data_IF_539943339195
#
_entry.id   IF_539943339195
#
_cell.length_a   1.000
_cell.length_b   1.000
_cell.length_c   1.000
_cell.angle_alpha   90.00
_cell.angle_beta   90.00
_cell.angle_gamma   90.00
#
_symmetry.space_group_name_H-M   'P 1'
#
loop_
_entity.id
_entity.type
_entity.pdbx_description
1 polymer ?
#
# COMPACT_ATOMS: atom_id res chain seq x y z
N UNK A 1 -36.08 -18.26 -47.31
CA UNK A 1 -36.35 -18.30 -46.05
C UNK A 1 -36.30 -18.78 -45.61
N UNK A 2 -35.49 -19.16 -44.66
CA UNK A 2 -34.80 -20.27 -43.59
C UNK A 2 -32.99 -20.32 -43.86
N UNK A 3 -32.40 -19.77 -43.31
CA UNK A 3 -31.05 -20.14 -42.41
C UNK A 3 -29.89 -18.96 -42.32
N UNK A 4 -29.75 -17.96 -41.79
CA UNK A 4 -28.70 -17.78 -41.46
C UNK A 4 -28.47 -17.72 -39.63
N UNK A 5 -27.66 -18.50 -39.36
CA UNK A 5 -26.69 -19.48 -37.90
C UNK A 5 -26.29 -17.95 -37.60
N UNK A 6 -26.37 -17.33 -36.59
CA UNK A 6 -25.76 -16.15 -35.57
C UNK A 6 -25.33 -17.07 -34.20
N UNK A 7 -24.17 -17.12 -34.71
CA UNK A 7 -23.79 -17.85 -33.31
C UNK A 7 -22.73 -16.61 -32.54
N UNK A 8 -23.27 -16.03 -31.73
CA UNK A 8 -22.70 -15.12 -31.19
C UNK A 8 -22.07 -16.16 -30.02
N UNK A 9 -20.37 -15.82 -30.24
CA UNK A 9 -19.42 -16.65 -29.51
C UNK A 9 -19.74 -15.28 -27.84
N UNK A 10 -19.51 -16.46 -27.01
CA UNK A 10 -18.77 -16.50 -25.76
C UNK A 10 -18.34 -15.03 -25.69
N UNK A 11 -18.76 -14.09 -24.90
CA UNK A 11 -18.08 -13.07 -24.46
C UNK A 11 -18.15 -13.32 -22.70
N UNK A 12 -16.54 -13.68 -22.53
CA UNK A 12 -16.64 -14.34 -21.23
C UNK A 12 -16.98 -13.20 -20.10
N UNK A 13 -17.45 -14.18 -19.24
CA UNK A 13 -17.98 -13.05 -17.99
C UNK A 13 -16.71 -12.70 -17.17
N UNK A 14 -16.12 -12.12 -17.31
CA UNK A 14 -15.53 -10.61 -15.97
C UNK A 14 -16.42 -11.53 -14.74
N UNK A 15 -15.06 -12.66 -14.60
CA UNK A 15 -15.39 -12.77 -13.22
C UNK A 15 -15.64 -11.67 -11.84
N UNK A 16 -16.98 -11.25 -12.36
CA UNK A 16 -16.89 -9.75 -11.09
C UNK A 16 -16.44 -10.34 -9.45
N UNK A 17 -15.42 -9.39 -9.39
CA UNK A 17 -14.87 -9.33 -8.08
C UNK A 17 -16.09 -9.00 -6.91
N UNK A 18 -16.76 -9.74 -6.33
CA UNK A 18 -17.36 -9.88 -5.14
C UNK A 18 -17.06 -9.26 -4.09
N UNK A 19 -16.19 -8.74 -3.91
CA UNK A 19 -15.61 -7.64 -2.55
C UNK A 19 -16.47 -6.98 -2.17
N UNK A 20 -16.72 -7.11 -0.66
CA UNK A 20 -17.69 -6.10 0.03
C UNK A 20 -16.33 -5.75 1.26
N UNK A 21 -17.90 -4.37 1.90
CA UNK A 21 -16.79 -3.24 2.96
C UNK A 21 -16.23 -3.92 3.82
N UNK A 22 -15.13 -3.70 4.48
CA UNK A 22 -13.86 -4.55 5.37
C UNK A 22 -13.25 -5.35 4.35
N UNK A 23 -13.30 -5.91 3.35
CA UNK A 23 -11.96 -6.51 2.64
C UNK A 23 -11.06 -5.51 2.27
N UNK A 24 -9.78 -6.58 2.43
CA UNK A 24 -8.75 -6.01 2.35
C UNK A 24 -8.32 -5.23 1.32
N UNK A 25 -8.94 -5.96 -0.22
CA UNK A 25 -9.29 -5.91 -1.43
C UNK A 25 -10.02 -4.80 -2.05
N UNK A 26 -11.08 -4.70 -0.84
CA UNK A 26 -11.76 -3.36 -1.01
C UNK A 26 -11.48 -1.97 -1.14
N UNK A 27 -11.43 -1.16 -2.26
CA UNK A 27 -11.39 0.24 -2.45
C UNK A 27 -12.85 0.83 -2.48
N UNK A 28 -13.29 1.56 -1.22
CA UNK A 28 -14.35 2.73 -1.28
C UNK A 28 -14.35 3.26 -2.30
N UNK A 29 -14.92 3.75 -3.58
CA UNK A 29 -15.16 5.13 -3.64
C UNK A 29 -14.79 6.11 -3.77
N UNK A 30 -15.03 6.72 -2.58
CA UNK A 30 -14.21 7.99 -1.98
C UNK A 30 -13.00 7.71 -1.25
N UNK A 31 -12.40 6.27 -1.25
CA UNK A 31 -11.17 5.89 -0.74
C UNK A 31 -9.96 5.87 -1.74
N UNK A 32 -10.04 7.12 -2.29
CA UNK A 32 -8.52 7.96 -3.37
C UNK A 32 -7.65 8.44 -1.94
N UNK A 33 -6.04 8.08 -2.29
CA UNK A 33 -5.37 8.11 -1.56
C UNK A 33 -5.02 9.63 -1.62
N UNK A 34 -5.86 10.84 -1.96
CA UNK A 34 -5.52 12.05 -1.94
C UNK A 34 -5.64 12.59 -0.40
N UNK A 35 -6.04 12.17 0.63
CA UNK A 35 -6.48 12.43 1.93
C UNK A 35 -5.84 11.76 2.62
N UNK A 36 -4.41 12.26 3.59
CA UNK A 36 -3.85 11.72 4.49
C UNK A 36 -4.55 10.76 5.25
N UNK A 37 -4.62 10.24 5.83
CA UNK A 37 -4.60 9.04 7.25
C UNK A 37 -4.02 9.12 8.24
N UNK A 38 -3.00 9.70 8.03
CA UNK A 38 -2.05 10.06 9.44
C UNK A 38 -1.84 11.58 9.39
N UNK A 39 -2.13 12.56 10.32
CA UNK A 39 -1.43 14.00 10.24
C UNK A 39 0.13 13.82 10.98
N UNK A 40 0.44 12.90 11.13
CA UNK A 40 2.08 12.83 11.68
C UNK A 40 3.26 12.80 10.77
N UNK A 41 3.67 13.92 11.01
CA UNK A 41 4.97 13.67 9.26
C UNK A 41 6.43 13.08 9.87
N UNK A 42 6.59 11.99 9.03
CA UNK A 42 7.91 11.39 9.73
C UNK A 42 9.05 12.39 9.53
N UNK A 43 9.93 12.61 10.24
CA UNK A 43 11.04 13.74 10.13
C UNK A 43 12.57 13.04 10.85
N UNK A 44 12.52 12.03 11.27
CA UNK A 44 13.87 11.31 11.19
C UNK A 44 13.44 10.34 12.51
N UNK A 45 14.26 9.48 13.03
CA UNK A 45 14.52 8.59 14.15
C UNK A 45 13.51 8.48 15.29
N UNK A 46 13.91 10.17 15.43
CA UNK A 46 12.99 11.20 16.73
C UNK A 46 11.62 10.82 16.86
N UNK A 47 11.11 10.50 15.86
CA UNK A 47 9.67 11.02 15.67
C UNK A 47 8.93 9.52 15.39
N UNK A 48 9.68 8.36 14.53
CA UNK A 48 9.69 7.17 13.83
C UNK A 48 8.32 6.20 14.78
N UNK A 49 8.46 5.93 16.07
CA UNK A 49 8.03 4.84 16.60
C UNK A 49 6.40 5.50 16.53
N UNK A 50 6.10 6.64 16.94
CA UNK A 50 4.69 7.53 17.25
C UNK A 50 4.13 7.59 15.71
N UNK A 51 4.51 7.59 14.21
CA UNK A 51 4.80 7.90 13.11
C UNK A 51 4.04 6.36 12.79
N UNK A 52 4.82 5.44 12.92
CA UNK A 52 4.74 3.96 12.96
C UNK A 52 3.04 3.51 13.68
N UNK A 53 3.08 3.54 15.00
CA UNK A 53 2.05 3.20 15.80
C UNK A 53 0.66 4.07 15.05
N UNK A 54 0.98 5.15 14.79
CA UNK A 54 -0.37 6.19 14.05
C UNK A 54 -0.99 5.71 12.49
N UNK A 55 0.47 4.99 11.57
CA UNK A 55 0.13 4.49 10.24
C UNK A 55 -0.91 3.23 10.87
N UNK A 56 0.39 2.71 11.79
CA UNK A 56 -0.48 0.65 11.93
C UNK A 56 -2.06 0.96 12.13
N UNK A 57 -2.33 2.39 13.34
CA UNK A 57 -3.66 2.46 13.72
C UNK A 57 -4.79 2.43 12.30
N UNK A 58 -3.86 3.65 11.45
CA UNK A 58 -4.80 4.00 10.30
C UNK A 58 -5.08 2.71 9.39
N UNK A 59 -4.51 2.34 9.16
CA UNK A 59 -4.22 1.24 7.78
C UNK A 59 -5.57 0.00 8.58
N UNK A 60 -4.90 -0.26 10.32
CA UNK A 60 -6.10 -1.59 10.93
C UNK A 60 -7.62 -0.81 9.79
N UNK A 61 -8.12 0.81 10.46
CA UNK A 61 -9.08 1.24 10.23
C UNK A 61 -9.59 1.29 9.22
N UNK A 62 -8.89 1.20 8.23
CA UNK A 62 -8.78 0.84 6.78
C UNK A 62 -8.82 -0.67 5.92
N UNK A 63 -8.90 -1.46 6.89
CA UNK A 63 -8.62 -2.66 6.34
C UNK A 63 -7.34 -2.98 5.40
N UNK A 64 -6.45 -2.37 5.85
CA UNK A 64 -5.23 -2.32 4.71
C UNK A 64 -3.60 -2.82 5.33
N UNK A 65 -4.06 -2.62 6.67
CA UNK A 65 -2.72 -3.18 7.60
C UNK A 65 -1.82 -4.27 6.33
N UNK A 66 -2.16 -5.62 6.24
CA UNK A 66 -1.76 -6.10 5.22
C UNK A 66 -0.67 -6.23 4.47
N UNK A 67 -1.40 -4.50 3.51
CA UNK A 67 0.16 -4.38 2.47
C UNK A 67 1.09 -3.95 2.91
N UNK A 68 1.17 -3.36 4.33
CA UNK A 68 2.58 -3.03 5.30
C UNK A 68 3.19 -4.24 5.85
N UNK A 69 2.54 -5.00 6.45
CA UNK A 69 3.42 -6.41 7.03
C UNK A 69 3.74 -7.66 6.05
N UNK A 70 2.66 -7.20 4.84
CA UNK A 70 3.33 -8.96 4.11
C UNK A 70 2.03 -9.78 4.42
N UNK A 71 0.89 -9.92 5.00
CA UNK A 71 -0.20 -10.48 4.97
C UNK A 71 -0.85 -10.22 4.11
N UNK A 72 -1.60 -9.47 2.90
CA UNK A 72 -2.11 -9.40 1.68
C UNK A 72 -1.00 -9.63 0.68
N UNK A 73 -1.09 -10.83 0.42
CA UNK A 73 -0.11 -11.25 -0.96
C UNK A 73 -1.10 -10.37 -2.04
N UNK A 74 -0.28 -10.24 -2.91
CA UNK A 74 -0.37 -10.09 -4.69
C UNK A 74 -1.16 -11.63 -5.51
N UNK A 75 -2.21 -11.84 -5.72
CA UNK A 75 -2.71 -13.13 -6.63
C UNK A 75 -2.00 -13.14 -7.73
N UNK A 76 -1.60 -14.32 -8.08
CA UNK A 76 -0.71 -14.06 -9.11
C UNK A 76 -1.55 -14.96 -10.54
N UNK A 77 -2.28 -15.88 -10.67
CA UNK A 77 -3.04 -16.76 -11.28
C UNK A 77 -4.71 -15.88 -11.56
N UNK A 78 -5.01 -15.26 -10.35
CA UNK A 78 -6.16 -14.45 -10.63
C UNK A 78 -5.90 -12.80 -11.10
N UNK A 79 -6.44 -12.29 -12.71
CA UNK A 79 -5.53 -11.12 -13.14
C UNK A 79 -6.78 -9.93 -12.46
N UNK A 80 -7.85 -10.20 -12.07
CA UNK A 80 -9.10 -9.31 -11.48
C UNK A 80 -7.87 -9.14 -10.04
N UNK A 81 -8.02 -9.92 -9.10
CA UNK A 81 -7.30 -9.71 -7.89
C UNK A 81 -6.13 -9.22 -7.70
N UNK A 82 -5.29 -9.75 -8.81
CA UNK A 82 -3.84 -8.90 -9.04
C UNK A 82 -4.17 -7.43 -9.46
N UNK A 83 -5.04 -7.34 -9.91
CA UNK A 83 -4.96 -5.83 -10.68
C UNK A 83 -5.96 -4.90 -9.21
N UNK A 84 -7.29 -5.56 -8.48
CA UNK A 84 -7.51 -4.68 -7.32
C UNK A 84 -6.16 -5.09 -6.11
N UNK A 85 -5.82 -5.81 -6.03
CA UNK A 85 -4.43 -5.55 -5.48
C UNK A 85 -2.98 -4.59 -5.44
N UNK A 86 -2.94 -3.93 -6.67
CA UNK A 86 -2.34 -3.31 -7.21
C UNK A 86 -2.90 -1.52 -6.90
N UNK A 87 -4.13 -1.49 -7.05
CA UNK A 87 -4.60 -0.37 -6.65
C UNK A 87 -4.64 -0.12 -5.48
N UNK A 88 -5.23 -1.02 -4.21
CA UNK A 88 -5.09 -0.96 -3.09
C UNK A 88 -3.32 -0.43 -2.60
N UNK A 89 -2.60 -1.26 -3.28
CA UNK A 89 -1.14 -1.06 -2.79
C UNK A 89 -0.76 0.50 -3.40
N UNK A 90 -1.46 0.82 -4.31
CA UNK A 90 -1.00 2.46 -5.07
C UNK A 90 -1.37 3.60 -3.64
N UNK A 91 -2.69 3.01 -2.91
CA UNK A 91 -3.53 3.80 -2.49
C UNK A 91 -2.36 3.79 -0.86
N UNK A 92 -2.56 2.78 -0.56
CA UNK A 92 -0.97 3.04 0.59
C UNK A 92 0.24 3.34 0.81
N UNK A 93 1.02 3.30 -0.54
CA UNK A 93 1.83 3.84 -0.65
C UNK A 93 1.74 5.53 -0.99
N UNK A 94 0.57 5.88 -1.46
CA UNK A 94 -0.26 7.29 -1.27
C UNK A 94 0.17 8.05 0.30
N UNK A 95 -0.69 7.12 1.16
CA UNK A 95 -0.54 7.24 2.01
C UNK A 95 0.93 7.51 3.17
N UNK A 96 1.73 6.25 2.69
CA UNK A 96 2.65 6.75 2.94
C UNK A 96 3.64 7.38 3.05
N UNK A 97 3.77 8.00 1.29
CA UNK A 97 4.02 9.73 0.89
C UNK A 97 3.35 10.48 1.80
N UNK A 98 2.36 10.64 1.82
CA UNK A 98 1.87 11.77 2.57
C UNK A 98 2.28 12.25 3.67
N UNK A 99 2.63 10.38 4.66
CA UNK A 99 2.99 10.62 5.88
C UNK A 99 4.77 11.03 6.08
N UNK A 100 5.07 11.30 5.10
CA UNK A 100 7.15 11.83 5.14
C UNK A 100 6.90 13.33 4.99
N UNK A 101 7.97 13.72 5.53
CA UNK A 101 8.13 15.32 5.19
C UNK A 101 9.19 14.89 3.96
N UNK A 102 9.35 16.04 3.41
CA UNK A 102 9.64 16.82 1.77
C UNK A 102 11.28 15.96 1.88
N UNK A 103 12.19 16.32 2.68
CA UNK A 103 13.37 15.98 2.33
C UNK A 103 13.37 14.25 2.73
N UNK A 104 12.91 13.71 2.79
CA UNK A 104 13.15 12.12 3.18
C UNK A 104 13.11 11.69 1.67
N UNK A 105 12.01 12.19 0.71
CA UNK A 105 11.96 11.96 -0.68
C UNK A 105 12.96 11.48 -1.74
N UNK A 106 14.09 11.84 -1.75
CA UNK A 106 15.18 12.25 -2.63
C UNK A 106 15.49 10.89 -3.31
N UNK A 107 15.75 9.67 -2.43
CA UNK A 107 16.22 8.72 -2.37
C UNK A 107 15.05 7.65 -2.83
N UNK A 108 14.07 7.88 -1.70
CA UNK A 108 13.25 6.04 -2.02
C UNK A 108 12.39 6.01 -2.90
N UNK A 109 11.73 6.46 -3.88
CA UNK A 109 10.65 6.33 -4.36
C UNK A 109 11.11 6.10 -6.07
N UNK A 110 11.44 5.25 -6.41
CA UNK A 110 10.59 3.99 -7.63
C UNK A 110 10.79 3.08 -7.36
N UNK A 111 9.37 2.40 -7.71
CA UNK A 111 9.22 0.78 -8.01
C UNK A 111 9.04 -0.09 -6.83
N UNK A 112 8.78 0.69 -5.89
CA UNK A 112 8.89 -0.20 -4.33
C UNK A 112 6.86 -0.64 -4.46
N UNK A 113 6.73 -1.59 -3.45
CA UNK A 113 5.55 -1.69 -2.99
C UNK A 113 5.62 -1.24 -1.58
N UNK A 114 4.46 -1.26 -1.35
CA UNK A 114 3.74 -0.38 -0.01
C UNK A 114 4.58 -1.03 0.79
N UNK A 115 4.53 -2.35 1.49
CA UNK A 115 5.54 -3.41 1.82
C UNK A 115 7.23 -3.14 1.75
N UNK A 116 7.99 -2.97 0.89
CA UNK A 116 8.79 -2.75 0.80
C UNK A 116 9.12 -1.43 0.96
N UNK A 117 8.30 -0.37 0.75
CA UNK A 117 8.77 1.02 1.43
C UNK A 117 8.42 0.76 2.62
N UNK A 118 7.85 0.43 3.39
CA UNK A 118 7.39 0.65 4.86
C UNK A 118 8.67 -0.28 5.78
N UNK A 119 9.08 -1.48 5.17
CA UNK A 119 10.32 -1.76 5.48
C UNK A 119 11.56 -1.13 5.93
N UNK A 120 12.02 -0.03 4.25
CA UNK A 120 12.77 0.58 4.47
C UNK A 120 12.86 1.69 5.45
N UNK A 121 11.42 2.41 5.55
CA UNK A 121 11.88 3.48 6.62
C UNK A 121 11.91 2.66 8.10
N UNK A 122 11.06 1.26 8.20
CA UNK A 122 11.59 0.77 9.17
C UNK A 122 13.50 0.90 9.56
N UNK A 123 13.99 -0.05 8.32
CA UNK A 123 15.54 -0.27 8.94
C UNK A 123 16.10 1.06 9.28
N UNK A 124 15.72 2.45 8.21
CA UNK A 124 16.49 3.49 8.49
C UNK A 124 16.40 4.19 10.07
N UNK A 125 14.94 3.92 10.02
CA UNK A 125 14.31 5.00 11.28
C UNK A 125 14.09 4.29 12.67
N UNK A 126 14.31 2.90 12.74
CA UNK A 126 13.54 2.41 13.35
C UNK A 126 15.30 1.75 14.46
N UNK A 127 15.90 3.04 14.65
CA UNK A 127 16.58 2.64 15.98
C UNK A 127 16.06 2.65 17.07
N UNK A 128 16.06 1.32 17.67
CA UNK A 128 15.99 1.16 19.21
C UNK A 128 17.24 2.28 19.93
N UNK A 129 16.92 3.14 20.89
CA UNK A 129 17.81 4.01 21.21
C UNK A 129 18.67 3.37 21.94
N UNK A 130 20.16 3.54 21.43
CA UNK A 130 21.08 2.69 21.28
C UNK A 130 22.30 2.03 20.63
N UNK A 131 22.62 3.04 19.41
CA UNK A 131 24.16 2.91 19.30
C UNK A 131 23.83 4.09 18.26
N UNK A 132 24.42 5.25 17.96
CA UNK A 132 24.90 6.46 17.22
C UNK A 132 26.05 5.70 17.21
N UNK A 133 25.98 4.74 15.41
CA UNK A 133 27.56 4.19 15.78
C UNK A 133 28.35 5.54 14.27
N UNK A 134 28.73 6.88 15.15
CA UNK A 134 29.78 7.55 14.50
C UNK A 134 30.57 6.96 13.16
N UNK A 135 29.50 6.69 12.62
CA UNK A 135 31.45 6.20 11.14
C UNK A 135 31.98 7.74 11.08
N UNK A 136 32.70 8.46 12.06
CA UNK A 136 33.94 9.22 11.50
C UNK A 136 34.92 8.50 12.23
N UNK A 137 36.01 8.07 11.05
CA UNK A 137 37.31 7.31 11.13
C UNK A 137 37.59 5.93 10.98
N UNK A 138 37.77 5.69 9.89
CA UNK A 138 38.53 5.65 9.12
C UNK A 138 39.16 5.52 8.10
#
# INVERSE_FOLDING_TARGET
>A
SGDDANKNDDIGTSSELNLSFGDTLYLHPNGTGGSPIVTIKLSGTENYKMCSIAMTFALRNHSKLGFIDGSCKRDNDNPALANQWDLCNSVVVTWILNSLNRDLFADAIYTKTSYEMWNDLREIYDKVDGFVVFNLLL
#
